data_IF_998375565780
#
_entry.id   IF_998375565780
#
_cell.length_a   1.000
_cell.length_b   1.000
_cell.length_c   1.000
_cell.angle_alpha   90.00
_cell.angle_beta   90.00
_cell.angle_gamma   90.00
#
_symmetry.space_group_name_H-M   'P 1'
#
loop_
_entity.id
_entity.type
_entity.pdbx_description
1 polymer ?
#
# COMPACT_ATOMS: atom_id res chain seq x y z
N UNK A 1 -37.87 -14.36 -17.05
CA UNK A 1 -37.20 -13.70 -17.62
C UNK A 1 -35.41 -13.07 -17.07
N UNK A 2 -34.85 -13.83 -15.85
CA UNK A 2 -34.16 -13.63 -14.85
C UNK A 2 -32.74 -13.90 -14.78
N UNK A 3 -32.87 -15.56 -15.54
CA UNK A 3 -31.97 -16.35 -15.40
C UNK A 3 -31.17 -16.40 -16.04
N UNK A 4 -31.24 -15.50 -17.44
CA UNK A 4 -30.21 -15.45 -18.32
C UNK A 4 -29.07 -14.57 -18.01
N UNK A 5 -29.17 -12.81 -17.28
CA UNK A 5 -28.16 -12.54 -16.62
C UNK A 5 -27.43 -13.37 -16.01
N UNK A 6 -27.85 -13.72 -14.99
CA UNK A 6 -26.77 -14.52 -13.91
C UNK A 6 -25.73 -15.54 -14.79
N UNK A 7 -26.40 -16.01 -15.85
CA UNK A 7 -25.37 -16.84 -16.50
C UNK A 7 -24.19 -15.57 -17.62
N UNK A 8 -24.87 -14.77 -18.39
CA UNK A 8 -24.45 -14.14 -19.32
C UNK A 8 -23.16 -13.03 -18.22
N UNK A 9 -23.26 -13.07 -16.72
CA UNK A 9 -22.48 -12.71 -15.92
C UNK A 9 -21.11 -13.46 -15.68
N UNK A 10 -21.58 -14.87 -15.32
CA UNK A 10 -20.44 -15.79 -15.86
C UNK A 10 -18.97 -15.56 -16.57
N UNK A 11 -19.99 -15.42 -18.06
CA UNK A 11 -18.85 -15.19 -19.03
C UNK A 11 -17.84 -14.02 -18.93
N UNK A 12 -18.42 -13.20 -18.15
CA UNK A 12 -17.60 -11.82 -18.16
C UNK A 12 -16.37 -12.48 -17.40
N UNK A 13 -15.38 -12.33 -17.96
CA UNK A 13 -13.78 -12.48 -17.58
C UNK A 13 -13.37 -11.42 -16.45
N UNK A 14 -13.42 -11.66 -14.84
CA UNK A 14 -13.12 -10.99 -13.96
C UNK A 14 -12.31 -9.63 -13.93
N UNK A 15 -11.81 -9.51 -14.60
CA UNK A 15 -10.38 -8.49 -14.95
C UNK A 15 -11.49 -7.38 -15.68
N UNK A 16 -12.13 -7.66 -17.16
CA UNK A 16 -13.05 -7.21 -17.46
C UNK A 16 -14.76 -6.40 -16.56
N UNK A 17 -15.02 -6.83 -15.59
CA UNK A 17 -15.56 -6.46 -14.21
C UNK A 17 -14.93 -5.66 -13.71
N UNK A 18 -13.88 -5.90 -13.18
CA UNK A 18 -12.89 -4.76 -12.34
C UNK A 18 -12.92 -3.27 -13.22
N UNK A 19 -12.31 -3.48 -14.52
CA UNK A 19 -11.71 -2.26 -15.50
C UNK A 19 -13.43 -1.70 -15.65
N UNK A 20 -13.82 -2.70 -16.00
CA UNK A 20 -15.74 -1.59 -16.15
C UNK A 20 -15.99 -0.79 -14.44
N UNK A 21 -15.93 -1.74 -13.37
CA UNK A 21 -16.00 -0.81 -12.17
C UNK A 21 -14.75 0.34 -12.47
N UNK A 22 -13.86 0.30 -12.69
CA UNK A 22 -12.71 1.15 -12.65
C UNK A 22 -12.86 2.23 -13.74
N UNK A 23 -13.65 1.84 -14.43
CA UNK A 23 -13.99 3.34 -15.79
C UNK A 23 -14.98 3.89 -14.91
N UNK A 24 -15.98 3.24 -14.03
CA UNK A 24 -16.95 4.05 -13.46
C UNK A 24 -16.36 5.14 -12.19
N UNK A 25 -15.37 4.86 -12.05
CA UNK A 25 -14.83 5.43 -10.23
C UNK A 25 -14.53 7.04 -11.02
N UNK A 26 -15.24 8.39 -10.24
CA UNK A 26 -15.05 9.16 -10.37
C UNK A 26 -13.54 9.60 -11.10
N UNK A 27 -13.10 10.50 -12.00
CA UNK A 27 -11.80 10.80 -12.26
C UNK A 27 -11.27 11.59 -11.26
N UNK A 28 -11.65 12.01 -10.06
CA UNK A 28 -11.25 12.37 -8.72
C UNK A 28 -10.17 11.55 -7.60
N UNK A 29 -10.93 9.70 -7.80
CA UNK A 29 -11.10 8.86 -7.37
C UNK A 29 -9.63 8.38 -7.52
N UNK A 30 -9.79 7.93 -9.42
CA UNK A 30 -8.66 7.31 -9.99
C UNK A 30 -7.13 8.29 -9.25
N UNK A 31 -7.17 9.89 -8.98
CA UNK A 31 -6.09 10.53 -8.58
C UNK A 31 -5.66 10.23 -7.21
N UNK A 32 -6.22 9.91 -6.76
CA UNK A 32 -6.08 9.24 -5.17
C UNK A 32 -5.70 8.17 -5.34
N UNK A 33 -6.01 6.84 -5.74
CA UNK A 33 -5.24 5.57 -6.06
C UNK A 33 -4.18 5.65 -6.94
N UNK A 34 -3.84 6.72 -7.86
CA UNK A 34 -2.27 6.80 -8.00
C UNK A 34 -1.61 7.92 -6.98
N UNK A 35 -2.05 8.78 -6.41
CA UNK A 35 -1.38 9.55 -5.05
C UNK A 35 -0.59 8.28 -3.83
N UNK A 36 -2.21 7.13 -3.82
CA UNK A 36 -1.70 6.12 -2.69
C UNK A 36 -0.22 4.99 -3.20
N UNK A 37 -0.62 5.00 -4.93
CA UNK A 37 0.65 4.03 -5.00
C UNK A 37 1.84 4.92 -5.28
N UNK A 38 2.09 6.29 -5.42
CA UNK A 38 3.17 6.54 -5.44
C UNK A 38 3.44 6.84 -3.62
N UNK A 39 2.66 7.02 -2.71
CA UNK A 39 3.06 6.77 -1.27
C UNK A 39 3.82 5.46 -0.46
N UNK A 40 2.76 4.51 -1.83
CA UNK A 40 3.55 3.13 -1.68
C UNK A 40 5.11 2.58 -2.12
N UNK A 41 5.13 3.29 -3.13
CA UNK A 41 6.81 3.02 -3.21
C UNK A 41 7.55 3.96 -2.78
N UNK A 42 7.22 5.27 -2.09
CA UNK A 42 8.20 6.40 -1.66
C UNK A 42 8.46 5.33 -0.05
N UNK A 43 7.14 4.42 0.41
CA UNK A 43 7.23 3.64 1.45
C UNK A 43 8.28 2.35 1.33
N UNK A 44 8.54 1.44 0.11
CA UNK A 44 9.30 1.06 -0.16
C UNK A 44 10.64 1.36 -0.42
N UNK A 45 11.11 2.64 -0.48
CA UNK A 45 12.39 3.14 -0.81
C UNK A 45 12.66 3.41 0.89
N UNK A 46 11.86 4.44 1.74
CA UNK A 46 12.12 4.61 3.41
C UNK A 46 12.69 2.93 3.83
N UNK A 47 11.63 1.60 3.64
CA UNK A 47 12.04 0.42 4.13
C UNK A 47 13.14 -0.23 3.52
N UNK A 48 14.03 0.10 3.03
CA UNK A 48 15.09 -0.16 1.96
C UNK A 48 16.30 0.50 2.94
N UNK A 49 15.64 1.74 3.00
CA UNK A 49 16.80 2.71 3.90
C UNK A 49 16.79 2.47 4.93
N UNK A 50 15.67 1.82 5.62
CA UNK A 50 15.78 1.52 7.10
C UNK A 50 16.42 0.08 7.41
N UNK A 51 16.20 -0.64 6.58
CA UNK A 51 17.15 -2.09 6.34
C UNK A 51 18.72 -1.70 6.03
N UNK A 52 18.81 -0.50 5.38
CA UNK A 52 20.63 -0.86 4.60
C UNK A 52 20.95 0.29 6.12
N UNK A 53 20.33 1.22 6.67
CA UNK A 53 20.87 1.39 7.97
C UNK A 53 20.82 0.44 9.37
N UNK A 54 20.42 -0.49 9.48
CA UNK A 54 20.36 -1.65 10.51
C UNK A 54 21.86 -1.99 10.51
N UNK A 55 22.92 -2.53 9.45
CA UNK A 55 23.90 -3.04 8.96
C UNK A 55 24.87 -2.50 9.54
N UNK A 56 25.08 -0.97 9.34
CA UNK A 56 26.24 -0.12 9.69
C UNK A 56 26.21 0.04 11.20
N UNK A 57 24.68 0.09 11.48
CA UNK A 57 24.65 0.47 13.10
C UNK A 57 25.20 -0.79 14.47
N UNK A 58 24.52 -2.21 13.57
CA UNK A 58 25.01 -3.33 14.35
C UNK A 58 26.56 -3.26 13.99
N UNK A 59 27.05 -3.37 12.89
CA UNK A 59 28.57 -3.52 12.67
C UNK A 59 29.54 -2.41 13.65
N UNK A 60 28.69 -1.30 14.05
CA UNK A 60 29.34 -0.39 15.21
C UNK A 60 29.65 -0.81 16.43
N UNK A 61 28.58 -1.57 16.83
CA UNK A 61 28.72 -1.72 18.06
C UNK A 61 29.25 -3.29 18.23
N UNK A 62 29.31 -4.10 17.26
CA UNK A 62 30.30 -5.51 17.18
C UNK A 62 31.68 -5.04 17.66
N UNK A 63 31.86 -4.55 15.98
CA UNK A 63 33.57 -4.26 15.31
C UNK A 63 33.84 -2.61 14.91
N UNK A 64 33.64 -2.12 16.19
CA UNK A 64 33.76 -0.45 15.56
C UNK A 64 34.98 -0.25 14.37
N UNK A 65 36.00 -0.81 14.10
CA UNK A 65 37.31 -0.65 13.31
C UNK A 65 36.50 -0.52 12.13
N UNK A 66 35.55 -2.04 11.80
CA UNK A 66 35.55 -2.28 10.44
C UNK A 66 34.48 -0.96 9.96
N UNK A 67 33.77 -0.33 10.55
CA UNK A 67 32.83 0.54 10.50
C UNK A 67 33.62 1.61 9.42
N UNK A 68 34.62 2.07 9.75
CA UNK A 68 35.13 3.12 8.99
C UNK A 68 35.54 2.51 7.53
N UNK A 69 35.54 1.07 7.01
CA UNK A 69 35.86 0.67 5.81
C UNK A 69 34.19 0.68 5.32
N UNK A 70 32.94 0.95 5.54
CA UNK A 70 31.86 1.36 4.67
C UNK A 70 32.09 3.03 4.16
N UNK A 71 32.27 3.10 3.13
CA UNK A 71 32.32 4.60 2.23
C UNK A 71 31.15 5.18 2.52
N UNK A 72 29.99 4.93 2.63
CA UNK A 72 28.94 5.87 3.02
C UNK A 72 29.27 6.38 4.54
N UNK A 73 29.62 5.88 5.83
CA UNK A 73 29.59 5.77 7.28
C UNK A 73 31.27 6.82 7.00
N UNK A 74 32.04 6.37 6.41
CA UNK A 74 33.59 7.35 6.57
C UNK A 74 33.11 8.35 5.83
N UNK A 75 32.61 8.92 5.16
CA UNK A 75 32.24 9.82 4.57
C UNK A 75 31.28 10.75 5.47
N UNK A 76 30.32 10.43 6.67
CA UNK A 76 30.01 10.69 7.42
C UNK A 76 30.72 11.15 8.61
N UNK A 77 31.47 10.15 9.19
CA UNK A 77 32.32 10.28 9.86
C UNK A 77 33.17 11.55 9.46
N UNK A 78 33.92 11.86 8.41
CA UNK A 78 34.85 12.80 7.87
C UNK A 78 33.60 14.56 8.15
N UNK A 79 32.76 14.13 7.70
CA UNK A 79 31.66 15.34 7.69
C UNK A 79 31.32 15.81 9.03
N UNK A 80 31.35 14.82 10.41
CA UNK A 80 31.65 14.96 11.63
C UNK A 80 32.37 15.23 12.25
N UNK A 81 33.48 15.45 11.60
CA UNK A 81 34.97 15.28 12.23
C UNK A 81 35.22 14.86 13.97
N UNK A 82 34.49 13.18 13.29
CA UNK A 82 35.14 12.10 14.20
C UNK A 82 35.91 11.12 13.61
N UNK A 83 37.31 11.31 14.43
CA UNK A 83 38.35 10.27 14.52
C UNK A 83 38.29 8.89 14.93
N UNK A 84 37.54 8.72 16.02
CA UNK A 84 37.36 7.84 16.81
C UNK A 84 36.00 7.14 16.79
N UNK A 85 36.35 5.28 16.37
CA UNK A 85 35.21 4.84 16.10
C UNK A 85 33.90 4.53 17.39
N UNK A 86 34.56 4.60 18.20
CA UNK A 86 33.73 4.89 19.60
C UNK A 86 32.38 5.93 19.82
N UNK A 87 32.97 6.94 19.59
CA UNK A 87 32.39 8.45 19.02
C UNK A 87 31.34 8.39 17.86
N UNK A 88 31.45 7.18 17.15
CA UNK A 88 30.44 7.23 15.63
C UNK A 88 29.00 6.81 16.21
N UNK A 89 29.11 5.41 17.22
CA UNK A 89 27.77 5.02 17.97
C UNK A 89 26.41 6.13 17.97
N UNK A 90 26.68 6.83 18.30
CA UNK A 90 25.33 7.99 18.59
C UNK A 90 25.25 8.61 17.30
N UNK A 91 25.88 9.33 16.78
CA UNK A 91 25.26 9.75 15.72
C UNK A 91 24.65 8.61 14.82
N UNK A 92 24.82 7.40 14.55
CA UNK A 92 24.44 6.70 13.72
C UNK A 92 23.39 6.11 14.09
N UNK A 93 23.53 5.74 15.72
CA UNK A 93 22.13 5.37 16.22
C UNK A 93 21.49 6.79 16.37
N UNK A 94 21.43 8.22 15.93
CA UNK A 94 20.17 8.94 16.29
C UNK A 94 19.69 8.81 14.38
N UNK A 95 20.72 8.66 13.47
CA UNK A 95 20.13 8.02 12.02
C UNK A 95 19.07 7.15 11.93
N UNK A 96 19.84 6.02 12.46
CA UNK A 96 19.24 4.99 12.58
C UNK A 96 17.66 5.08 12.87
N UNK A 97 17.95 5.67 14.17
CA UNK A 97 16.27 5.69 15.07
C UNK A 97 15.38 6.65 14.24
N UNK A 98 15.90 7.94 13.48
CA UNK A 98 15.24 8.53 12.35
C UNK A 98 14.66 8.35 11.48
N UNK A 99 16.14 7.45 11.09
CA UNK A 99 15.17 6.61 9.82
C UNK A 99 14.17 5.36 9.71
N UNK A 100 14.19 4.81 11.14
CA UNK A 100 13.22 3.70 11.41
C UNK A 100 11.87 4.53 11.76
N UNK A 101 11.83 5.65 12.40
CA UNK A 101 10.40 6.36 12.77
C UNK A 101 9.79 6.89 11.63
N UNK A 102 10.45 7.54 10.47
CA UNK A 102 10.17 8.48 9.28
C UNK A 102 9.49 6.92 8.62
N UNK A 103 10.38 5.74 8.49
CA UNK A 103 10.03 4.74 7.63
C UNK A 103 8.64 4.29 7.96
N UNK A 104 8.42 3.83 9.17
CA UNK A 104 7.12 3.62 10.27
C UNK A 104 6.20 4.59 10.11
N UNK A 105 6.13 5.90 9.86
CA UNK A 105 5.03 7.08 9.62
C UNK A 105 4.76 7.09 8.40
N UNK A 106 5.72 6.83 7.67
CA UNK A 106 5.38 6.65 6.23
C UNK A 106 4.15 5.42 6.19
N UNK A 107 4.35 4.51 6.34
CA UNK A 107 4.33 3.00 6.67
C UNK A 107 2.81 3.36 6.74
N UNK A 108 2.77 4.08 8.31
CA UNK A 108 1.11 4.27 8.70
C UNK A 108 0.07 4.92 7.66
N UNK A 109 0.84 5.79 6.98
CA UNK A 109 0.39 6.95 6.06
C UNK A 109 -0.19 6.63 5.10
N UNK A 110 0.56 5.28 4.16
CA UNK A 110 0.20 4.44 3.26
C UNK A 110 -1.28 3.71 3.77
N UNK A 111 -0.76 3.07 5.09
CA UNK A 111 -2.37 2.38 5.45
C UNK A 111 -3.49 2.84 5.71
N UNK A 112 -3.59 4.17 6.55
CA UNK A 112 -4.50 5.24 6.94
C UNK A 112 -5.01 5.50 4.66
N UNK A 113 -4.15 6.24 4.07
CA UNK A 113 -4.74 6.57 2.89
C UNK A 113 -5.49 5.29 2.31
N UNK A 114 -4.66 4.20 2.26
CA UNK A 114 -5.45 3.22 1.59
C UNK A 114 -6.93 2.83 2.24
N UNK A 115 -6.56 2.66 3.35
CA UNK A 115 -8.12 2.78 3.95
C UNK A 115 -9.14 3.85 3.75
N UNK A 116 -9.03 5.09 4.05
CA UNK A 116 -9.64 6.26 3.77
C UNK A 116 -9.92 6.40 2.15
N UNK A 117 -9.51 5.81 1.30
CA UNK A 117 -10.02 5.75 0.28
C UNK A 117 -10.78 4.46 -0.22
N UNK A 118 -10.54 3.36 0.23
CA UNK A 118 -11.44 2.36 -0.12
C UNK A 118 -12.67 2.36 0.74
N UNK A 119 -12.86 3.19 1.95
CA UNK A 119 -14.00 3.66 2.54
C UNK A 119 -14.74 5.07 1.65
N UNK A 120 -13.95 5.79 1.44
CA UNK A 120 -14.60 7.02 0.06
C UNK A 120 -15.25 6.12 -1.05
N UNK A 121 -14.24 5.27 -1.61
CA UNK A 121 -15.13 4.87 -2.67
C UNK A 121 -16.29 4.14 -2.37
N UNK A 122 -16.63 2.92 -1.45
CA UNK A 122 -17.40 2.37 -0.84
C UNK A 122 -19.16 3.44 -0.34
N UNK A 123 -18.62 4.59 0.10
CA UNK A 123 -19.75 5.29 -0.07
C UNK A 123 -20.08 6.21 -0.94
N UNK A 124 -19.30 6.40 -2.58
CA UNK A 124 -19.68 7.14 -3.11
C UNK A 124 -20.18 6.03 -4.21
N UNK A 125 -20.00 4.18 -3.97
CA UNK A 125 -20.96 3.72 -4.97
C UNK A 125 -22.46 3.32 -3.96
N UNK A 126 -22.44 3.87 -2.68
CA UNK A 126 -23.27 3.35 -2.11
C UNK A 126 -24.22 4.32 -2.32
N UNK A 127 -23.86 5.86 -2.44
CA UNK A 127 -24.80 6.59 -2.92
C UNK A 127 -25.47 6.70 -3.97
N UNK A 128 -24.81 6.02 -5.19
CA UNK A 128 -25.39 6.07 -6.34
C UNK A 128 -26.13 4.99 -6.94
N UNK A 129 -25.64 3.96 -5.97
CA UNK A 129 -26.40 2.72 -5.92
C UNK A 129 -28.07 2.90 -4.95
N UNK A 130 -28.12 3.80 -4.22
CA UNK A 130 -29.46 4.28 -3.42
C UNK A 130 -30.18 5.69 -4.44
N UNK A 131 -29.24 6.15 -5.01
CA UNK A 131 -30.46 7.17 -6.19
C UNK A 131 -30.78 6.38 -7.13
N UNK A 132 -30.28 5.51 -8.02
CA UNK A 132 -30.55 4.82 -8.81
C UNK A 132 -32.35 3.97 -8.39
N UNK A 133 -31.99 3.50 -6.91
CA UNK A 133 -33.09 2.56 -6.44
C UNK A 133 -34.45 3.57 -6.26
N UNK A 134 -34.09 5.30 -6.00
CA UNK A 134 -35.16 6.11 -5.63
C UNK A 134 -35.64 6.51 -7.32
N UNK A 135 -34.89 6.49 -8.15
CA UNK A 135 -35.41 6.70 -9.83
C UNK A 135 -36.21 5.63 -9.95
N UNK A 136 -36.66 4.44 -9.18
CA UNK A 136 -37.28 3.73 -9.89
C UNK A 136 -39.00 3.45 -10.17
N UNK A 137 -40.25 2.91 -11.18
CA UNK A 137 -41.58 2.96 -10.78
C UNK A 137 -41.71 2.15 -9.31
N UNK A 138 -42.73 3.56 -8.98
CA UNK A 138 -43.55 3.38 -7.99
C UNK A 138 -44.48 1.68 -7.70
N UNK A 139 -44.77 1.42 -8.79
CA UNK A 139 -45.13 0.07 -9.20
C UNK A 139 -43.70 -1.19 -8.13
N UNK A 140 -42.22 -0.88 -8.74
CA UNK A 140 -41.73 -1.48 -7.72
C UNK A 140 -41.14 -1.36 -6.92
N UNK A 141 -41.72 -0.43 -6.28
CA UNK A 141 -40.88 0.86 -4.70
C UNK A 141 -42.23 -0.29 -4.08
N UNK A 142 -43.46 -0.63 -4.19
CA UNK A 142 -44.71 -1.17 -3.35
C UNK A 142 -44.02 -2.54 -3.29
N UNK A 143 -43.37 -3.25 -4.35
CA UNK A 143 -43.78 -4.74 -4.36
C UNK A 143 -42.35 -5.37 -3.22
N UNK A 144 -41.56 -4.53 -2.54
CA UNK A 144 -40.25 -4.90 -2.14
C UNK A 144 -40.10 -4.20 -0.67
N UNK A 145 -39.84 -4.69 0.12
CA UNK A 145 -39.01 -4.53 1.53
C UNK A 145 -38.05 -3.12 1.49
N UNK A 146 -38.28 -1.97 1.37
CA UNK A 146 -37.43 -1.14 1.36
C UNK A 146 -36.10 -1.40 2.23
N UNK A 147 -36.34 -2.53 3.39
CA UNK A 147 -35.00 -2.59 4.25
C UNK A 147 -34.02 -3.82 3.61
N UNK A 148 -34.83 -4.27 2.60
CA UNK A 148 -34.27 -5.21 1.62
C UNK A 148 -33.49 -5.01 0.98
N UNK A 149 -33.97 -3.68 0.30
CA UNK A 149 -33.02 -3.10 -0.86
C UNK A 149 -31.72 -2.54 -0.58
N UNK A 150 -32.57 -1.62 0.49
CA UNK A 150 -30.95 -0.88 1.23
C UNK A 150 -29.84 -1.38 2.11
N UNK A 151 -30.15 -2.36 2.56
CA UNK A 151 -29.40 -3.36 3.06
C UNK A 151 -28.65 -4.45 2.31
N UNK A 152 -29.48 -4.56 1.05
CA UNK A 152 -28.85 -5.30 0.28
C UNK A 152 -27.43 -4.35 -0.85
N UNK A 153 -28.17 -3.00 -1.15
CA UNK A 153 -27.43 -2.69 -1.65
C UNK A 153 -25.89 -1.83 -0.96
N UNK A 154 -26.11 -2.01 0.21
CA UNK A 154 -24.78 -1.68 1.61
C UNK A 154 -24.03 -2.43 1.31
N UNK A 155 -24.61 -4.11 2.02
CA UNK A 155 -23.47 -4.89 2.04
C UNK A 155 -22.97 -5.63 0.60
N UNK A 156 -23.57 -5.62 -0.51
CA UNK A 156 -23.09 -5.59 -1.68
C UNK A 156 -21.43 -4.81 -1.87
N UNK A 157 -22.03 -3.53 -1.65
CA UNK A 157 -20.95 -2.35 -2.17
C UNK A 157 -19.93 -2.61 -1.64
N UNK A 158 -20.32 -3.10 0.33
CA UNK A 158 -18.89 -3.29 0.94
C UNK A 158 -18.42 -4.43 0.52
N UNK A 159 -18.98 -5.56 0.36
CA UNK A 159 -18.40 -7.03 -0.26
C UNK A 159 -17.56 -6.67 -1.31
N UNK A 160 -18.15 -5.76 -2.41
CA UNK A 160 -16.75 -5.20 -3.63
C UNK A 160 -15.93 -4.19 -3.30
N UNK A 161 -16.10 -3.37 -2.02
CA UNK A 161 -14.59 -2.52 -1.55
C UNK A 161 -14.15 -3.35 -1.10
N UNK A 162 -14.61 -4.00 0.12
CA UNK A 162 -13.48 -4.60 1.13
C UNK A 162 -13.00 -5.97 0.13
N UNK A 163 -13.91 -6.89 -0.35
CA UNK A 163 -13.71 -8.32 -1.35
C UNK A 163 -12.43 -7.95 -2.03
N UNK A 164 -12.54 -6.98 -3.13
CA UNK A 164 -12.35 -6.54 -4.12
C UNK A 164 -11.42 -5.35 -4.32
N UNK A 165 -11.79 -3.98 -4.15
CA UNK A 165 -10.83 -3.01 -4.73
C UNK A 165 -9.67 -3.04 -3.05
N UNK A 166 -9.90 -2.83 -2.16
CA UNK A 166 -8.76 -3.44 -0.92
C UNK A 166 -8.16 -4.31 -1.29
N UNK A 167 -8.07 -5.38 -1.63
CA UNK A 167 -7.01 -6.30 -1.51
C UNK A 167 -6.28 -6.21 -3.08
N UNK A 168 -7.01 -5.81 -4.03
CA UNK A 168 -6.33 -5.46 -5.37
C UNK A 168 -5.00 -4.55 -5.20
N UNK A 169 -5.87 -3.13 -4.49
CA UNK A 169 -4.62 -2.23 -3.87
C UNK A 169 -3.66 -2.34 -3.22
N UNK A 170 -4.01 -3.19 -2.57
CA UNK A 170 -3.10 -4.10 -1.37
C UNK A 170 -2.10 -5.07 -1.99
N UNK A 171 -2.50 -6.04 -3.04
CA UNK A 171 -1.71 -6.86 -4.05
C UNK A 171 -0.15 -5.82 -4.62
N UNK A 172 -1.20 -5.08 -5.06
CA UNK A 172 -0.25 -4.25 -5.70
C UNK A 172 0.33 -3.43 -4.89
N UNK A 173 0.14 -3.36 -4.25
CA UNK A 173 1.83 -2.17 -3.27
C UNK A 173 2.50 -3.39 -2.44
N UNK A 174 1.41 -4.73 -2.27
CA UNK A 174 2.52 -5.47 -2.20
C UNK A 174 3.76 -5.95 -2.85
N UNK A 175 3.18 -6.38 -4.17
CA UNK A 175 4.07 -6.87 -4.89
C UNK A 175 5.18 -5.73 -5.21
N UNK A 176 4.94 -3.92 -5.49
CA UNK A 176 6.32 -2.83 -5.14
C UNK A 176 6.86 -3.11 -4.15
N UNK A 177 6.21 -3.29 -2.84
CA UNK A 177 7.11 -3.09 -1.81
C UNK A 177 8.17 -4.67 -1.95
N UNK A 178 7.55 -5.21 -2.38
CA UNK A 178 8.38 -6.95 -2.78
C UNK A 178 9.57 -6.73 -3.53
N UNK A 179 9.13 -6.40 -4.91
CA UNK A 179 10.05 -5.93 -5.79
C UNK A 179 11.15 -4.85 -5.35
N UNK A 180 11.19 -3.73 -4.55
CA UNK A 180 11.72 -2.70 -3.98
C UNK A 180 12.68 -3.68 -2.94
N UNK A 181 12.69 -4.60 -1.95
CA UNK A 181 13.13 -4.88 -1.10
C UNK A 181 14.41 -5.97 -1.39
N UNK A 182 13.68 -6.75 -2.48
CA UNK A 182 14.58 -8.01 -3.58
C UNK A 182 15.69 -7.00 -4.07
N UNK A 183 15.15 -5.64 -4.95
CA UNK A 183 16.00 -5.32 -5.75
C UNK A 183 17.18 -4.48 -4.60
N UNK A 184 16.87 -4.24 -3.66
CA UNK A 184 17.93 -3.59 -2.89
C UNK A 184 18.77 -4.71 -1.97
N UNK A 185 18.23 -5.95 -1.90
CA UNK A 185 18.58 -7.15 -0.85
C UNK A 185 19.74 -7.52 -2.30
N UNK A 186 19.50 -7.58 -3.38
CA UNK A 186 20.49 -8.02 -4.53
C UNK A 186 21.58 -6.85 -4.84
N UNK A 187 21.13 -5.78 -4.52
CA UNK A 187 22.14 -4.66 -4.85
C UNK A 187 22.93 -4.64 -3.76
N UNK A 188 22.97 -5.80 -2.36
CA UNK A 188 23.68 -5.33 -1.28
C UNK A 188 24.55 -6.59 -1.09
N UNK A 189 23.88 -7.76 -1.36
CA UNK A 189 24.41 -8.95 -1.48
C UNK A 189 23.54 -9.72 -2.16
N UNK A 190 24.28 -10.44 -3.48
CA UNK A 190 23.73 -11.63 -4.24
C UNK A 190 23.73 -12.66 -4.31
N UNK A 191 24.22 -13.05 -3.18
CA UNK A 191 24.17 -14.44 -2.32
C UNK A 191 22.87 -14.94 -1.93
N UNK A 192 23.01 -13.52 -0.38
CA UNK A 192 22.05 -13.77 0.33
C UNK A 192 20.28 -13.70 -0.64
N UNK A 193 20.45 -12.82 -1.29
CA UNK A 193 19.29 -12.73 -2.13
C UNK A 193 18.88 -13.98 -2.99
N UNK A 194 20.20 -15.06 -3.02
CA UNK A 194 19.81 -16.11 -3.74
C UNK A 194 18.99 -17.21 -2.71
N UNK A 195 19.39 -17.41 -1.97
CA UNK A 195 18.82 -18.05 -0.18
C UNK A 195 17.57 -17.91 -0.14
N UNK A 196 17.12 -16.35 -0.13
CA UNK A 196 15.95 -16.04 0.18
C UNK A 196 14.73 -16.17 -0.83
N UNK A 197 15.26 -16.24 -2.32
CA UNK A 197 14.35 -16.63 -2.73
C UNK A 197 14.22 -17.80 -3.39
#
# INVERSE_FOLDING_TARGET
>A
MTISTTEQLSELNTVKLVLRLWHRLRPRRRKQSIAVLLLMVVCGFAEVLSIGAVIPFVTVLVTPERVLEFGPVATLAQTLGVDRPDDLVLPLAVVFIVGCLLATAIRVAVVWSTTRFAVSVGSDLSAEAYERTLYQPYATQISRNTSEVTSGVVHKVEAIVGGMLTPLQLAVGSFFTMAMVTTALVLIDPVVAMISL
#
